data_IF_213111824605
#
_entry.id   IF_213111824605
#
_cell.length_a   1.000
_cell.length_b   1.000
_cell.length_c   1.000
_cell.angle_alpha   90.00
_cell.angle_beta   90.00
_cell.angle_gamma   90.00
#
_symmetry.space_group_name_H-M   'P 1'
#
loop_
_entity.id
_entity.type
_entity.pdbx_description
1 polymer ?
#
# COMPACT_ATOMS: atom_id res chain seq x y z
N UNK A 1 37.35 20.34 14.26
CA UNK A 1 37.01 19.55 13.43
C UNK A 1 35.54 18.76 14.08
N UNK A 2 34.74 18.90 14.08
CA UNK A 2 33.44 18.48 14.80
C UNK A 2 33.25 17.02 14.71
N UNK A 3 32.88 16.36 15.36
CA UNK A 3 32.26 14.95 15.53
C UNK A 3 30.95 15.24 15.28
N UNK A 4 30.20 15.14 14.26
CA UNK A 4 28.62 14.86 14.74
C UNK A 4 27.65 13.99 14.65
N UNK A 5 27.99 13.26 15.96
CA UNK A 5 27.02 11.74 15.96
C UNK A 5 25.23 12.62 15.91
N UNK A 6 24.76 11.57 15.34
CA UNK A 6 23.00 11.50 14.83
C UNK A 6 22.69 10.20 14.28
N UNK A 7 22.56 8.72 15.07
CA UNK A 7 20.92 8.73 15.65
C UNK A 7 20.15 8.08 15.23
N UNK A 8 19.99 6.96 15.27
CA UNK A 8 19.01 5.84 14.99
C UNK A 8 17.49 6.08 14.74
N UNK A 9 16.89 6.13 13.44
CA UNK A 9 15.38 6.72 13.30
C UNK A 9 14.59 5.62 13.83
N UNK A 10 14.41 5.61 15.18
CA UNK A 10 13.14 4.72 15.91
C UNK A 10 11.42 5.07 15.03
N UNK A 11 11.23 3.85 14.43
CA UNK A 11 9.95 4.65 13.74
C UNK A 11 8.48 4.66 14.82
N UNK A 12 8.96 4.13 15.89
CA UNK A 12 7.74 4.44 17.01
C UNK A 12 7.54 5.47 18.00
N UNK A 13 8.31 6.83 17.36
CA UNK A 13 7.80 8.07 17.90
C UNK A 13 6.82 9.02 16.88
N UNK A 14 6.19 8.72 16.16
CA UNK A 14 5.09 9.96 15.25
C UNK A 14 3.88 9.91 16.15
N UNK A 15 4.40 10.44 17.69
CA UNK A 15 2.64 10.47 18.12
C UNK A 15 2.85 12.59 17.56
N UNK A 16 1.44 12.97 16.92
CA UNK A 16 1.71 14.28 16.90
C UNK A 16 1.70 15.26 17.77
N UNK A 17 2.52 16.00 17.90
CA UNK A 17 2.59 17.03 18.84
C UNK A 17 1.36 17.77 18.95
N UNK A 18 0.36 18.08 20.34
CA UNK A 18 -0.48 18.77 19.99
C UNK A 18 -1.05 20.38 20.31
N UNK A 19 -1.06 21.01 19.25
CA UNK A 19 -1.78 22.50 19.45
C UNK A 19 -1.93 23.13 18.05
N UNK A 20 -3.03 22.80 18.34
CA UNK A 20 -4.56 23.48 17.84
C UNK A 20 -5.81 23.27 17.84
N UNK A 21 -6.87 23.71 18.90
CA UNK A 21 -7.82 23.57 19.59
C UNK A 21 -8.99 23.96 18.33
N UNK A 22 -9.36 23.11 18.00
CA UNK A 22 -11.05 22.89 17.38
C UNK A 22 -11.57 21.81 16.66
N UNK A 23 -12.87 21.17 17.62
CA UNK A 23 -13.07 20.16 17.26
C UNK A 23 -13.07 18.90 17.48
N UNK A 24 -13.39 18.22 18.20
CA UNK A 24 -12.68 16.77 18.97
C UNK A 24 -13.68 15.95 17.55
N UNK A 25 -12.78 15.72 16.75
CA UNK A 25 -12.57 14.15 16.25
C UNK A 25 -10.97 13.85 16.19
N UNK A 26 -11.00 13.26 17.77
CA UNK A 26 -9.26 12.16 17.53
C UNK A 26 -10.02 11.43 16.17
N UNK A 27 -8.56 11.41 15.73
CA UNK A 27 -8.92 10.89 14.23
C UNK A 27 -8.62 8.82 14.51
N UNK A 28 -9.06 8.33 13.91
CA UNK A 28 -8.96 7.03 14.07
C UNK A 28 -7.96 6.33 14.17
N UNK A 29 -6.82 6.65 14.67
CA UNK A 29 -5.78 6.30 14.99
C UNK A 29 -5.58 4.53 15.72
N UNK A 30 -5.30 4.36 14.46
CA UNK A 30 -5.31 2.73 14.82
C UNK A 30 -6.90 2.06 15.25
N UNK A 31 -7.48 1.41 14.31
CA UNK A 31 -8.28 0.70 14.58
C UNK A 31 -7.50 -1.01 14.23
N UNK A 32 -6.73 -1.07 15.51
CA UNK A 32 -6.23 -2.30 15.79
C UNK A 32 -7.05 -3.21 15.76
N UNK A 33 -7.99 -3.88 15.01
CA UNK A 33 -8.38 -5.12 14.86
C UNK A 33 -8.87 -5.53 13.26
N UNK A 34 -9.64 -6.71 13.39
CA UNK A 34 -9.48 -7.19 11.85
C UNK A 34 -10.80 -6.01 10.61
N UNK A 35 -10.80 -6.51 9.71
CA UNK A 35 -11.46 -6.30 8.76
C UNK A 35 -13.20 -5.70 9.15
N UNK A 36 -13.25 -6.81 9.86
CA UNK A 36 -13.98 -7.10 10.82
C UNK A 36 -15.11 -6.04 12.14
N UNK A 37 -14.21 -5.25 12.73
CA UNK A 37 -14.26 -4.46 13.69
C UNK A 37 -14.91 -2.95 13.99
N UNK A 38 -14.54 -2.74 11.95
CA UNK A 38 -14.74 -1.48 11.76
C UNK A 38 -16.03 -1.08 11.72
N UNK A 39 -16.85 -0.34 12.99
CA UNK A 39 -18.08 -0.18 12.91
C UNK A 39 -18.47 0.90 12.53
N UNK A 40 -18.40 1.00 10.91
CA UNK A 40 -18.56 2.46 10.39
C UNK A 40 -19.86 3.03 10.48
N UNK A 41 -21.00 2.32 10.73
CA UNK A 41 -22.20 3.01 11.53
C UNK A 41 -22.15 4.42 12.62
N UNK A 42 -22.08 5.29 11.73
CA UNK A 42 -22.47 6.73 12.07
C UNK A 42 -20.87 7.92 11.95
N UNK A 43 -19.86 7.56 10.63
CA UNK A 43 -18.85 8.91 10.48
C UNK A 43 -19.71 9.75 9.78
N UNK A 44 -19.84 11.01 10.77
CA UNK A 44 -20.50 11.80 10.44
C UNK A 44 -19.98 13.12 9.20
N UNK A 45 -18.50 12.75 8.75
CA UNK A 45 -17.73 13.05 8.14
C UNK A 45 -16.90 12.43 7.39
N UNK A 46 -16.49 13.27 6.03
CA UNK A 46 -14.95 12.47 5.42
C UNK A 46 -14.02 11.74 6.12
N UNK A 47 -13.26 10.90 5.79
CA UNK A 47 -12.34 10.33 6.65
C UNK A 47 -10.78 10.77 5.79
N UNK A 48 -10.25 11.93 6.31
CA UNK A 48 -8.96 12.09 5.08
C UNK A 48 -7.84 11.10 5.25
N UNK A 49 -7.59 9.99 6.27
CA UNK A 49 -6.86 9.30 5.87
C UNK A 49 -7.33 7.94 6.48
N UNK A 50 -6.99 6.91 5.84
CA UNK A 50 -7.56 5.16 6.12
C UNK A 50 -6.36 3.59 5.96
N UNK A 51 -5.65 3.86 7.82
CA UNK A 51 -5.08 2.63 6.83
C UNK A 51 -5.54 1.65 7.59
N UNK A 52 -5.82 0.57 6.78
CA UNK A 52 -6.28 -0.67 6.98
C UNK A 52 -5.24 -1.76 7.16
N UNK A 53 -4.66 -2.75 8.38
CA UNK A 53 -4.06 -3.72 8.17
C UNK A 53 -5.05 -5.09 8.00
N UNK A 54 -5.14 -5.66 6.63
CA UNK A 54 -5.65 -7.36 6.56
C UNK A 54 -4.48 -8.10 6.99
N UNK A 55 -5.58 -9.00 8.28
CA UNK A 55 -5.14 -10.03 8.33
C UNK A 55 -5.22 -11.23 7.46
N UNK A 56 -4.11 -12.28 8.11
CA UNK A 56 -4.12 -14.04 7.24
C UNK A 56 -5.19 -14.06 6.50
N UNK A 57 -6.65 -14.02 7.22
CA UNK A 57 -7.72 -14.56 6.96
C UNK A 57 -8.75 -13.62 6.38
N UNK A 58 -8.56 -12.70 5.56
CA UNK A 58 -9.15 -11.72 5.02
C UNK A 58 -9.80 -11.96 3.46
N UNK A 59 -10.74 -12.05 3.17
CA UNK A 59 -11.34 -11.86 1.76
C UNK A 59 -11.29 -10.18 1.39
N UNK A 60 -11.28 -9.52 0.61
CA UNK A 60 -10.53 -8.29 0.19
C UNK A 60 -12.17 -7.52 -0.10
N UNK A 61 -13.10 -8.44 -0.42
CA UNK A 61 -14.47 -7.67 -0.66
C UNK A 61 -15.09 -7.28 0.12
N UNK A 62 -15.02 -7.07 1.33
CA UNK A 62 -15.46 -6.03 2.50
C UNK A 62 -14.89 -4.86 2.39
N UNK A 63 -13.68 -4.37 2.00
CA UNK A 63 -12.63 -3.07 1.65
C UNK A 63 -13.60 -1.92 1.18
N UNK A 64 -14.78 -2.57 -0.12
CA UNK A 64 -15.38 -1.61 -0.92
C UNK A 64 -16.34 -0.78 0.47
N UNK A 65 -17.64 -1.55 1.08
CA UNK A 65 -18.18 -0.96 1.43
C UNK A 65 -17.52 0.04 2.58
N UNK A 66 -16.50 -0.43 3.07
CA UNK A 66 -15.56 0.63 4.59
C UNK A 66 -15.01 1.79 3.62
N UNK A 67 -14.53 1.75 2.52
CA UNK A 67 -13.90 3.00 2.13
C UNK A 67 -15.35 3.53 1.47
N UNK A 68 -16.18 3.26 0.71
CA UNK A 68 -17.26 3.81 0.66
C UNK A 68 -18.05 4.69 1.72
N UNK A 69 -18.33 4.45 3.05
CA UNK A 69 -18.81 4.69 3.87
C UNK A 69 -18.04 5.76 4.19
N UNK A 70 -16.63 6.09 4.74
CA UNK A 70 -15.89 6.29 4.82
C UNK A 70 -15.20 8.09 3.93
N UNK A 71 -15.53 7.60 2.59
CA UNK A 71 -15.19 8.48 2.16
C UNK A 71 -14.12 9.23 1.65
N UNK A 72 -12.71 8.78 1.85
CA UNK A 72 -11.61 8.58 2.19
C UNK A 72 -10.47 9.24 1.04
N UNK A 73 -10.10 10.03 1.66
CA UNK A 73 -8.80 11.15 0.20
C UNK A 73 -7.33 10.27 0.40
N UNK A 74 -6.92 9.74 1.43
CA UNK A 74 -5.36 8.77 1.32
C UNK A 74 -6.24 7.19 1.53
N UNK A 75 -5.20 6.20 1.55
CA UNK A 75 -5.80 5.16 1.80
C UNK A 75 -4.31 4.24 1.78
N UNK A 76 -4.29 3.72 3.16
CA UNK A 76 -2.98 2.60 2.93
C UNK A 76 -3.72 1.24 3.29
N UNK A 77 -3.14 -0.09 2.75
CA UNK A 77 -3.53 -1.13 2.68
C UNK A 77 -2.32 -1.82 3.30
N UNK A 78 -2.38 -3.13 4.16
CA UNK A 78 -1.18 -3.77 4.34
C UNK A 78 -1.50 -5.09 4.24
N UNK A 79 -1.02 -5.40 3.52
CA UNK A 79 -1.49 -7.52 3.53
C UNK A 79 -0.26 -8.42 3.55
N UNK A 80 -0.53 -9.24 4.13
CA UNK A 80 0.67 -10.57 4.24
C UNK A 80 -0.34 -11.54 4.03
N UNK A 81 -1.58 -11.25 2.80
CA UNK A 81 -2.29 -12.82 2.69
C UNK A 81 -1.99 -13.30 1.50
N UNK A 82 -1.59 -14.33 1.52
CA UNK A 82 -1.20 -15.34 0.06
C UNK A 82 -2.09 -15.25 -0.90
N UNK A 83 -3.26 -14.95 -0.77
CA UNK A 83 -3.83 -14.50 -2.11
C UNK A 83 -4.37 -13.24 -2.64
N UNK A 84 -3.29 -12.26 -2.28
CA UNK A 84 -3.55 -11.07 -2.37
C UNK A 84 -3.56 -10.31 -3.97
N UNK A 85 -2.91 -11.53 -4.75
CA UNK A 85 -2.83 -11.22 -6.48
C UNK A 85 -3.50 -12.27 -7.00
N UNK A 86 -4.68 -12.67 -6.59
CA UNK A 86 -5.71 -13.40 -7.02
C UNK A 86 -6.59 -12.57 -7.99
N UNK A 87 -6.67 -13.15 -8.90
CA UNK A 87 -7.72 -12.69 -9.83
C UNK A 87 -9.60 -12.27 -9.45
N UNK A 88 -9.88 -12.85 -8.59
CA UNK A 88 -11.65 -13.46 -8.33
C UNK A 88 -11.56 -12.65 -6.60
N UNK A 89 -10.79 -12.88 -5.63
CA UNK A 89 -11.30 -12.43 -4.45
C UNK A 89 -9.95 -11.78 -3.58
N UNK A 90 -8.63 -11.45 -4.64
CA UNK A 90 -7.44 -11.18 -4.07
C UNK A 90 -7.72 -9.29 -3.83
N UNK A 91 -6.73 -8.07 -4.14
CA UNK A 91 -6.57 -7.16 -4.29
C UNK A 91 -7.23 -6.36 -5.76
N UNK A 92 -6.89 -7.37 -6.83
CA UNK A 92 -6.69 -6.52 -8.09
C UNK A 92 -8.53 -5.91 -8.39
N UNK A 93 -9.60 -7.30 -8.08
CA UNK A 93 -10.74 -7.22 -8.10
C UNK A 93 -11.28 -5.78 -7.09
N UNK A 94 -10.68 -5.62 -6.33
CA UNK A 94 -11.26 -4.05 -5.06
C UNK A 94 -10.32 -3.02 -6.11
N UNK A 95 -9.23 -2.84 -6.43
CA UNK A 95 -8.97 -1.53 -7.15
C UNK A 95 -9.06 -1.37 -8.39
N UNK A 96 -10.24 -2.09 -9.40
CA UNK A 96 -10.81 -2.01 -10.39
C UNK A 96 -12.19 -1.20 -10.70
N UNK A 97 -12.53 -1.15 -8.93
CA UNK A 97 -13.65 -0.12 -8.63
C UNK A 97 -13.79 0.60 -7.57
N UNK A 98 -12.35 0.25 -7.24
CA UNK A 98 -12.03 1.63 -5.83
C UNK A 98 -12.16 3.02 -6.18
N UNK A 99 -11.87 3.08 -7.28
CA UNK A 99 -12.31 4.98 -7.33
C UNK A 99 -13.50 5.31 -7.25
N UNK A 100 -14.58 4.08 -8.01
CA UNK A 100 -16.02 4.24 -7.80
C UNK A 100 -16.20 4.51 -6.70
N UNK A 101 -16.00 4.06 -5.40
CA UNK A 101 -16.09 3.44 -4.33
C UNK A 101 -15.82 4.90 -3.07
N UNK A 102 -14.66 5.13 -3.38
CA UNK A 102 -14.23 6.41 -3.12
C UNK A 102 -13.75 7.33 -4.33
N UNK A 103 -15.19 8.47 -4.89
CA UNK A 103 -14.61 9.29 -6.06
C UNK A 103 -13.63 10.92 -5.79
N UNK A 104 -13.34 10.73 -3.96
CA UNK A 104 -12.62 11.76 -3.51
C UNK A 104 -10.97 11.27 -3.03
N UNK A 105 -11.20 9.96 -3.99
CA UNK A 105 -9.52 9.23 -3.25
C UNK A 105 -8.68 9.83 -4.21
N UNK A 106 -7.90 10.71 -3.85
CA UNK A 106 -6.66 11.06 -3.87
C UNK A 106 -5.05 10.09 -3.83
N UNK A 107 -4.92 9.63 -2.90
CA UNK A 107 -3.44 8.71 -2.71
C UNK A 107 -4.11 7.02 -2.29
N UNK A 108 -3.46 6.50 -2.87
CA UNK A 108 -3.30 5.17 -2.62
C UNK A 108 -1.84 4.56 -2.21
N UNK A 109 -1.37 3.76 -1.10
CA UNK A 109 -0.47 3.37 -0.88
C UNK A 109 -0.91 1.82 -0.42
N UNK A 110 0.17 0.71 -1.10
CA UNK A 110 0.26 -0.76 -0.49
C UNK A 110 1.59 -1.31 0.09
N UNK A 111 1.27 -1.95 1.08
CA UNK A 111 2.01 -2.11 1.59
C UNK A 111 1.92 -4.09 1.60
N UNK A 112 3.03 -5.33 0.59
CA UNK A 112 2.44 -6.31 1.03
C UNK A 112 3.60 -7.04 0.85
N UNK A 113 3.71 -7.90 1.94
CA UNK A 113 3.92 -8.86 2.39
C UNK A 113 3.95 -9.80 1.66
N UNK A 114 5.07 -10.57 0.92
CA UNK A 114 5.33 -11.81 -0.03
C UNK A 114 4.97 -13.27 0.53
N UNK A 115 4.03 -13.72 1.21
CA UNK A 115 4.20 -15.34 1.74
C UNK A 115 4.17 -16.50 0.89
N UNK A 116 4.70 -17.13 0.45
CA UNK A 116 4.70 -18.25 -0.42
C UNK A 116 3.77 -18.25 -1.66
N UNK A 117 4.41 -17.27 -2.07
CA UNK A 117 3.66 -17.24 -3.65
C UNK A 117 4.41 -18.18 -5.08
N UNK A 118 2.86 -19.73 -4.95
CA UNK A 118 2.93 -19.92 -6.23
C UNK A 118 2.60 -19.56 -7.36
N UNK A 119 2.39 -18.06 -7.75
CA UNK A 119 1.89 -17.73 -8.93
C UNK A 119 3.13 -17.00 -9.70
N UNK A 120 3.10 -17.17 -11.10
CA UNK A 120 3.69 -16.03 -11.70
C UNK A 120 4.20 -14.54 -11.38
N UNK A 121 5.63 -14.38 -10.22
CA UNK A 121 4.90 -12.67 -10.02
C UNK A 121 5.27 -11.78 -11.19
N UNK A 122 5.62 -11.92 -12.55
CA UNK A 122 5.21 -10.79 -13.35
C UNK A 122 3.83 -10.53 -13.75
N UNK A 123 3.15 -12.15 -13.44
CA UNK A 123 1.89 -11.66 -14.31
C UNK A 123 0.87 -11.26 -12.65
N UNK A 124 1.14 -11.59 -11.53
CA UNK A 124 0.79 -11.24 -10.27
C UNK A 124 0.87 -9.55 -9.66
N UNK A 125 1.93 -8.97 -10.57
CA UNK A 125 2.89 -7.67 -10.43
C UNK A 125 1.63 -7.02 -11.35
N UNK A 126 1.44 -7.40 -12.31
CA UNK A 126 0.88 -6.88 -13.47
C UNK A 126 -0.57 -6.27 -13.20
N UNK A 127 -1.07 -7.37 -12.64
CA UNK A 127 -2.66 -7.76 -12.09
C UNK A 127 -2.99 -6.30 -10.98
N UNK A 128 -1.70 -6.00 -10.36
CA UNK A 128 -2.09 -4.90 -9.62
C UNK A 128 -1.79 -3.71 -9.80
N UNK A 129 -0.85 -3.61 -10.59
CA UNK A 129 -0.52 -2.25 -11.62
C UNK A 129 -1.52 -1.76 -12.76
N UNK A 130 -2.25 -2.64 -13.25
CA UNK A 130 -2.80 -2.02 -15.05
C UNK A 130 -4.03 -1.56 -14.09
N UNK A 131 -4.79 -1.87 -13.12
CA UNK A 131 -6.02 -0.87 -12.40
C UNK A 131 -5.25 0.41 -11.88
N UNK A 132 -4.24 0.18 -11.60
CA UNK A 132 -4.02 1.51 -10.57
C UNK A 132 -4.15 2.65 -12.13
N UNK A 133 -3.36 2.50 -12.96
CA UNK A 133 -3.30 2.95 -14.14
C UNK A 133 -4.69 4.10 -14.79
N UNK A 134 -5.88 3.38 -14.42
CA UNK A 134 -7.01 4.12 -14.51
C UNK A 134 -7.42 4.50 -13.51
N UNK A 135 -6.84 4.33 -12.30
CA UNK A 135 -7.38 5.15 -10.92
C UNK A 135 -7.41 6.45 -10.89
N UNK A 136 -8.55 7.22 -10.58
CA UNK A 136 -8.62 8.80 -10.50
C UNK A 136 -7.84 8.79 -9.31
N UNK A 137 -6.13 8.70 -9.10
CA UNK A 137 -6.14 9.33 -7.84
C UNK A 137 -4.26 10.15 -8.20
N UNK A 138 -3.64 11.04 -7.36
CA UNK A 138 -2.69 11.87 -7.72
C UNK A 138 -1.59 10.91 -7.33
N UNK A 139 -1.50 10.24 -6.22
CA UNK A 139 -0.40 9.19 -5.81
C UNK A 139 -0.43 7.97 -5.81
N UNK A 140 0.45 7.02 -6.14
CA UNK A 140 0.81 6.02 -5.53
C UNK A 140 1.84 5.38 -5.35
N UNK A 141 1.85 4.79 -4.01
CA UNK A 141 2.96 4.00 -3.53
C UNK A 141 2.58 1.92 -3.20
N UNK A 142 3.69 1.45 -3.61
CA UNK A 142 3.60 -0.14 -3.56
C UNK A 142 5.33 -0.55 -2.86
N UNK A 143 4.98 -0.80 -1.64
CA UNK A 143 6.18 -1.66 -0.97
C UNK A 143 5.84 -2.80 -0.90
N UNK A 144 6.58 -3.83 -1.67
CA UNK A 144 6.59 -5.50 -1.43
C UNK A 144 7.75 -5.73 -0.16
N UNK A 145 7.22 -6.37 0.67
CA UNK A 145 8.10 -6.93 2.07
C UNK A 145 8.19 -8.57 1.75
N UNK A 146 9.68 -9.50 1.52
CA UNK A 146 10.31 -10.46 1.72
C UNK A 146 10.10 -10.73 2.99
N UNK A 147 9.55 -11.74 3.68
CA UNK A 147 9.71 -12.06 4.88
C UNK A 147 11.53 -13.15 5.18
N UNK A 148 11.89 -12.95 5.76
CA UNK A 148 13.50 -13.69 6.21
C UNK A 148 12.84 -14.81 6.30
N UNK A 149 12.85 -15.80 5.30
CA UNK A 149 12.78 -17.16 5.59
C UNK A 149 13.58 -17.38 4.62
N UNK A 150 14.78 -18.61 5.86
CA UNK A 150 16.29 -18.88 5.17
C UNK A 150 15.89 -19.40 3.73
N UNK A 151 14.68 -20.31 3.61
CA UNK A 151 14.70 -20.65 2.32
C UNK A 151 14.26 -19.74 0.87
N UNK A 152 14.35 -18.94 1.28
CA UNK A 152 13.75 -17.77 -0.19
C UNK A 152 14.83 -17.51 -0.88
N UNK A 153 15.87 -17.89 -0.63
CA UNK A 153 17.30 -17.48 -1.55
C UNK A 153 17.25 -18.32 -2.47
N UNK A 154 17.01 -17.83 -3.62
CA UNK A 154 16.85 -18.30 -5.07
C UNK A 154 15.40 -18.82 -5.45
N UNK A 155 14.33 -18.80 -4.86
CA UNK A 155 12.98 -18.53 -5.43
C UNK A 155 12.34 -18.19 -6.19
N UNK A 156 12.02 -18.13 -6.79
CA UNK A 156 11.05 -17.62 -8.49
C UNK A 156 10.50 -16.33 -7.65
N UNK A 157 10.04 -16.22 -6.35
CA UNK A 157 10.12 -14.50 -6.26
C UNK A 157 11.55 -13.75 -5.99
N UNK A 158 12.31 -14.11 -5.16
CA UNK A 158 13.42 -13.68 -4.81
C UNK A 158 14.25 -13.36 -6.46
N UNK A 159 14.00 -14.61 -7.27
CA UNK A 159 15.00 -13.99 -8.90
C UNK A 159 13.93 -12.84 -9.42
N UNK A 160 12.24 -13.19 -9.30
CA UNK A 160 11.73 -11.56 -9.97
C UNK A 160 11.80 -10.73 -9.17
N UNK A 161 12.25 -10.38 -8.21
CA UNK A 161 12.67 -9.33 -7.67
C UNK A 161 13.82 -8.78 -7.97
N UNK A 162 14.88 -9.80 -7.76
CA UNK A 162 16.06 -9.17 -7.94
C UNK A 162 16.29 -8.50 -9.25
N UNK A 163 15.54 -9.34 -10.47
CA UNK A 163 15.69 -8.82 -12.06
C UNK A 163 14.52 -7.64 -11.97
N UNK A 164 14.01 -7.26 -11.24
CA UNK A 164 12.90 -6.46 -11.32
C UNK A 164 14.03 -4.70 -11.11
N UNK A 165 13.59 -4.04 -12.74
CA UNK A 165 13.90 -2.28 -12.51
C UNK A 165 12.67 -2.03 -11.97
N UNK A 166 12.88 -1.37 -10.25
CA UNK A 166 12.03 -0.74 -9.68
C UNK A 166 11.92 0.78 -10.60
N UNK A 167 12.93 1.17 -10.99
CA UNK A 167 12.99 2.38 -11.78
C UNK A 167 12.20 2.94 -12.94
N UNK A 168 12.45 1.92 -13.75
CA UNK A 168 11.49 1.76 -15.09
C UNK A 168 10.28 1.35 -14.79
N UNK A 169 9.90 0.26 -13.79
CA UNK A 169 8.19 0.08 -13.16
C UNK A 169 7.38 1.22 -13.14
N UNK A 170 8.12 1.85 -12.23
CA UNK A 170 7.45 3.16 -11.59
C UNK A 170 7.20 4.57 -12.62
N UNK A 171 8.24 4.65 -13.76
CA UNK A 171 8.39 5.32 -14.73
C UNK A 171 7.15 5.23 -15.68
N UNK A 172 6.72 3.74 -15.95
CA UNK A 172 6.12 3.15 -16.65
C UNK A 172 4.28 3.45 -16.09
N UNK A 173 3.93 3.19 -15.06
CA UNK A 173 2.73 3.17 -14.49
C UNK A 173 2.44 5.09 -14.59
N UNK A 174 3.58 5.78 -14.23
CA UNK A 174 3.29 6.95 -14.39
C UNK A 174 2.90 7.50 -15.21
N UNK A 175 3.48 6.85 -16.48
CA UNK A 175 3.63 6.93 -17.90
C UNK A 175 2.51 7.15 -18.46
N UNK A 176 1.93 6.05 -18.24
CA UNK A 176 0.82 5.29 -18.74
C UNK A 176 -0.78 5.29 -18.69
N UNK A 177 -0.53 6.57 -17.01
CA UNK A 177 -1.61 7.15 -16.16
C UNK A 177 -1.74 8.73 -16.74
N UNK A 178 -3.09 9.21 -17.01
CA UNK A 178 -3.06 10.78 -17.14
C UNK A 178 -3.53 11.65 -15.79
N UNK A 179 -3.64 10.57 -15.03
CA UNK A 179 -3.92 10.99 -13.10
C UNK A 179 -3.09 11.59 -12.58
N UNK A 180 -1.78 10.29 -12.66
CA UNK A 180 -0.99 10.23 -11.18
C UNK A 180 0.36 11.50 -12.02
N UNK A 181 0.35 12.03 -10.26
CA UNK A 181 1.40 13.21 -10.55
C UNK A 181 3.03 12.05 -9.83
N UNK A 182 3.15 11.03 -8.69
CA UNK A 182 3.46 10.93 -8.11
C UNK A 182 3.09 9.10 -8.07
N UNK A 183 4.68 8.66 -8.12
CA UNK A 183 4.43 6.78 -8.60
C UNK A 183 6.06 6.23 -7.56
N UNK A 184 5.85 5.67 -6.40
CA UNK A 184 7.05 4.98 -5.83
C UNK A 184 6.40 3.66 -6.02
N UNK A 185 7.66 2.73 -6.16
CA UNK A 185 7.46 1.30 -6.36
C UNK A 185 8.40 0.81 -5.45
N UNK A 186 8.71 0.02 -4.54
CA UNK A 186 9.96 -0.38 -4.28
C UNK A 186 9.62 -1.97 -3.33
N UNK A 187 11.07 -2.36 -2.68
CA UNK A 187 10.45 -3.47 -1.92
C UNK A 187 11.64 -3.37 -0.87
N UNK A 188 11.38 -3.65 0.42
CA UNK A 188 11.92 -3.94 1.75
C UNK A 188 12.62 -5.52 2.40
N UNK A 189 13.46 -5.56 2.65
CA UNK A 189 14.41 -6.64 3.46
C UNK A 189 14.39 -7.70 2.51
N UNK A 190 15.25 -7.19 1.07
CA UNK A 190 15.04 -8.12 0.08
C UNK A 190 16.74 -8.88 0.51
N UNK A 191 16.95 -9.92 0.62
CA UNK A 191 18.35 -10.77 0.99
C UNK A 191 19.49 -10.20 0.67
N UNK A 192 19.91 -10.01 -0.58
CA UNK A 192 21.10 -9.39 -1.59
C UNK A 192 20.92 -7.92 -1.73
N UNK A 193 19.62 -7.39 -2.08
CA UNK A 193 19.68 -6.15 -2.55
C UNK A 193 19.43 -4.93 -1.30
N UNK A 194 18.80 -5.72 -0.22
CA UNK A 194 18.50 -4.86 0.95
C UNK A 194 17.14 -3.59 0.41
N UNK A 195 16.90 -2.95 1.02
CA UNK A 195 15.75 -2.01 0.70
C UNK A 195 16.11 -0.78 -0.85
N UNK A 196 15.38 -1.21 -1.60
CA UNK A 196 15.10 -0.47 -2.63
C UNK A 196 13.79 0.18 -2.99
N UNK A 197 13.96 1.41 -3.22
CA UNK A 197 12.54 2.48 -3.67
C UNK A 197 12.82 3.57 -4.83
N UNK A 198 12.45 3.13 -5.72
CA UNK A 198 12.00 3.74 -6.76
C UNK A 198 10.68 5.05 -7.01
N UNK A 199 11.33 5.88 -7.26
CA UNK A 199 9.96 6.83 -7.59
C UNK A 199 10.20 7.81 -8.67
N UNK A 200 9.01 7.86 -9.27
CA UNK A 200 8.65 8.69 -10.59
C UNK A 200 7.98 10.15 -10.36
N UNK A 201 8.15 11.06 -10.68
CA UNK A 201 7.10 11.94 -10.90
C UNK A 201 6.88 12.78 -11.90
N UNK A 202 6.04 13.23 -11.79
CA UNK A 202 5.53 14.82 -13.06
C UNK A 202 5.63 15.89 -12.96
N UNK A 203 6.39 16.93 -13.30
CA UNK A 203 6.56 17.78 -13.49
C UNK A 203 5.42 18.86 -13.86
#
# INVERSE_FOLDING_TARGET
>A
MATTSWTRTDWTSYAPSTSRRHGTWRGLETVSGGVYDIYLAALACPVQELSMRLGPIVEFGPIIPIVSAAKVSSLALWTAIDYVFDAKFGLPPVLLVLGKASPGLQELSLAIHIVDCEEDMHIAFERILRPIISLPIRAFAMILYLDETDDVHGSPVDRFLAGLDFTQRAQDVLSASTNLQKVEIGMHAHPTRGNVTARAVRD
#
